data_IF_291513761222
#
_entry.id   IF_291513761222
#
_cell.length_a   1.000
_cell.length_b   1.000
_cell.length_c   1.000
_cell.angle_alpha   90.00
_cell.angle_beta   90.00
_cell.angle_gamma   90.00
#
_symmetry.space_group_name_H-M   'P 1'
#
loop_
_entity.id
_entity.type
_entity.pdbx_description
1 polymer ?
#
# COMPACT_ATOMS: atom_id res chain seq x y z
N UNK A 1 32.76 18.36 -21.93
CA UNK A 1 32.91 17.26 -22.51
C UNK A 1 31.64 16.26 -21.32
N UNK A 2 30.20 16.56 -21.46
CA UNK A 2 29.22 15.81 -20.28
C UNK A 2 28.65 14.77 -21.04
N UNK A 3 28.83 13.50 -20.77
CA UNK A 3 28.24 12.61 -21.73
C UNK A 3 26.99 12.60 -21.61
N UNK A 4 26.02 12.45 -22.77
CA UNK A 4 25.35 12.15 -22.91
C UNK A 4 24.88 11.18 -22.08
N UNK A 5 24.00 10.97 -20.82
CA UNK A 5 23.43 9.77 -20.42
C UNK A 5 21.98 9.15 -21.55
N UNK A 6 22.78 8.12 -22.45
CA UNK A 6 21.92 7.91 -23.08
C UNK A 6 20.38 7.46 -22.76
N UNK A 7 19.63 7.91 -23.88
CA UNK A 7 17.62 7.96 -23.46
C UNK A 7 17.94 6.46 -23.45
N UNK A 8 17.14 5.59 -22.40
CA UNK A 8 17.12 4.48 -22.26
C UNK A 8 16.28 4.15 -23.59
N UNK A 9 16.41 3.21 -24.48
CA UNK A 9 15.50 2.43 -25.52
C UNK A 9 14.10 2.22 -25.13
N UNK A 10 13.27 2.23 -25.98
CA UNK A 10 11.87 2.82 -25.14
C UNK A 10 11.02 0.75 -24.68
N UNK A 11 11.91 0.71 -23.59
CA UNK A 11 11.24 -0.19 -22.74
C UNK A 11 10.47 -0.48 -22.41
N UNK A 12 9.48 -1.94 -22.09
CA UNK A 12 8.11 -1.43 -21.40
C UNK A 12 8.08 -0.23 -20.18
N UNK A 13 6.65 0.36 -20.60
CA UNK A 13 6.73 0.83 -19.02
C UNK A 13 6.64 0.40 -17.63
N UNK A 14 7.21 0.74 -16.99
CA UNK A 14 7.79 0.11 -15.40
C UNK A 14 6.53 0.29 -15.24
N UNK A 15 5.62 -0.69 -14.29
CA UNK A 15 4.51 -0.81 -13.88
C UNK A 15 4.36 -1.01 -12.31
N UNK A 16 3.89 -0.53 -11.28
CA UNK A 16 4.16 -0.70 -9.94
C UNK A 16 2.61 -1.25 -9.04
N UNK A 17 1.98 -2.28 -8.78
CA UNK A 17 0.69 -2.22 -7.93
C UNK A 17 1.07 -2.06 -6.52
N UNK A 18 0.02 -1.08 -5.56
CA UNK A 18 0.44 -0.90 -4.47
C UNK A 18 -1.14 -1.78 -4.06
N UNK A 19 -1.14 -2.62 -2.84
CA UNK A 19 -2.41 -3.30 -2.44
C UNK A 19 -2.13 -3.17 -1.06
N UNK A 20 -3.72 -2.77 -0.68
CA UNK A 20 -4.14 -2.09 0.60
C UNK A 20 -5.24 -2.48 1.13
N UNK A 21 -6.01 -2.95 2.85
CA UNK A 21 -6.77 -2.94 3.10
C UNK A 21 -6.84 -1.75 4.49
N UNK A 22 -7.97 -1.85 5.22
CA UNK A 22 -8.32 -1.27 6.47
C UNK A 22 -7.93 -0.28 6.43
N UNK A 23 -8.21 1.15 5.89
CA UNK A 23 -7.91 2.68 5.81
C UNK A 23 -6.22 2.93 6.34
N UNK A 24 -6.57 3.89 7.17
CA UNK A 24 -5.19 4.65 7.21
C UNK A 24 -3.84 3.88 8.04
N UNK A 25 -4.30 3.09 8.53
CA UNK A 25 -2.77 2.49 9.45
C UNK A 25 -2.13 1.43 8.43
N UNK A 26 -2.92 1.14 7.77
CA UNK A 26 -1.76 0.35 6.50
C UNK A 26 -1.57 1.32 5.10
N UNK A 27 -2.41 2.01 4.46
CA UNK A 27 -2.26 3.17 3.29
C UNK A 27 -0.84 4.12 4.05
N UNK A 28 -0.98 4.28 5.26
CA UNK A 28 0.29 5.42 4.89
C UNK A 28 1.88 5.77 4.90
N UNK A 29 2.00 3.90 5.29
CA UNK A 29 3.44 3.98 5.43
C UNK A 29 3.64 3.46 3.66
N UNK A 30 2.71 3.20 2.77
CA UNK A 30 3.23 2.71 1.50
C UNK A 30 3.21 4.33 0.60
N UNK A 31 2.49 5.06 1.76
CA UNK A 31 2.47 6.46 0.66
C UNK A 31 3.58 7.07 -0.16
N UNK A 32 5.00 7.25 0.60
CA UNK A 32 5.87 7.83 0.26
C UNK A 32 6.81 6.84 -0.74
N UNK A 33 6.60 5.46 -0.58
CA UNK A 33 7.35 4.50 -1.66
C UNK A 33 6.54 4.27 -3.08
N UNK A 34 5.11 4.54 -2.94
CA UNK A 34 4.47 4.79 -4.49
C UNK A 34 4.56 5.81 -4.42
N UNK A 35 4.95 7.24 -4.51
CA UNK A 35 5.00 8.31 -5.20
C UNK A 35 6.92 8.28 -5.23
N UNK A 36 7.62 7.51 -4.26
CA UNK A 36 9.08 7.49 -5.21
C UNK A 36 9.34 6.59 -5.92
N UNK A 37 8.38 5.63 -6.36
CA UNK A 37 8.12 4.97 -7.54
C UNK A 37 7.78 5.73 -8.77
N UNK A 38 6.65 6.65 -8.58
CA UNK A 38 6.04 7.55 -9.60
C UNK A 38 7.42 8.48 -10.18
N UNK A 39 8.12 9.08 -9.40
CA UNK A 39 8.89 9.77 -9.21
C UNK A 39 10.36 8.94 -10.09
N UNK A 40 10.47 8.31 -10.56
CA UNK A 40 11.03 7.11 -10.61
C UNK A 40 10.62 6.71 -12.19
N UNK A 41 9.60 7.70 -12.14
CA UNK A 41 8.77 7.31 -14.41
C UNK A 41 7.76 5.88 -13.98
N UNK A 42 7.97 5.87 -13.06
CA UNK A 42 6.93 3.84 -13.16
C UNK A 42 5.24 4.73 -12.97
N UNK A 43 4.68 3.63 -13.62
CA UNK A 43 3.39 4.11 -13.74
C UNK A 43 2.90 3.25 -12.39
N UNK A 44 1.86 4.03 -11.52
CA UNK A 44 1.36 2.88 -10.24
C UNK A 44 0.11 3.36 -9.79
N UNK A 45 -0.70 2.18 -9.21
CA UNK A 45 -1.85 2.23 -8.82
C UNK A 45 -1.89 1.77 -7.76
N UNK A 46 -2.77 1.85 -6.70
CA UNK A 46 -3.24 1.41 -5.88
C UNK A 46 -4.55 0.50 -5.80
N UNK A 47 -4.29 -0.95 -5.62
CA UNK A 47 -5.77 -2.05 -5.33
C UNK A 47 -6.08 -1.55 -4.39
N UNK A 48 -7.70 -1.62 -3.72
CA UNK A 48 -7.92 -1.50 -2.52
C UNK A 48 -9.42 -1.90 -2.77
N UNK A 49 -9.80 -2.26 -1.67
CA UNK A 49 -11.72 -1.99 -1.47
C UNK A 49 -12.35 -1.08 -1.39
N UNK A 50 -13.33 -0.84 -2.09
CA UNK A 50 -14.18 0.22 -2.15
C UNK A 50 -14.31 1.28 -0.98
N UNK A 51 -14.33 1.04 -0.27
CA UNK A 51 -14.86 1.94 1.39
C UNK A 51 -13.47 2.67 1.44
N UNK A 52 -12.14 1.98 1.08
CA UNK A 52 -10.40 2.35 1.02
C UNK A 52 -10.50 3.61 0.17
N UNK A 53 -11.05 3.52 -0.89
CA UNK A 53 -10.66 4.33 -1.92
C UNK A 53 -10.83 5.99 -1.54
N UNK A 54 -11.69 6.33 -0.54
CA UNK A 54 -11.24 8.01 -0.54
C UNK A 54 -10.09 8.33 0.07
N UNK A 55 -9.65 7.35 1.15
CA UNK A 55 -8.36 7.36 1.85
C UNK A 55 -7.40 7.27 0.91
N UNK A 56 -6.99 6.41 -0.47
CA UNK A 56 -6.00 6.67 -1.00
C UNK A 56 -5.96 7.68 -2.11
N UNK A 57 -7.37 8.43 -2.43
CA UNK A 57 -7.43 10.04 -3.12
C UNK A 57 -6.96 10.70 -2.65
N UNK A 58 -7.03 10.89 -1.28
CA UNK A 58 -6.82 12.04 -0.31
C UNK A 58 -4.86 12.22 -0.30
N UNK A 59 -4.49 11.40 -0.93
CA UNK A 59 -2.94 10.73 -1.08
C UNK A 59 -2.29 11.58 -2.25
N UNK A 60 -3.22 11.80 -2.98
CA UNK A 60 -3.01 12.10 -4.72
C UNK A 60 -1.99 10.44 -5.59
N UNK A 61 -2.67 10.01 -5.09
CA UNK A 61 -1.97 8.68 -5.44
C UNK A 61 -3.62 7.86 -6.85
N UNK A 62 -3.49 7.01 -7.62
CA UNK A 62 -4.43 6.80 -8.33
C UNK A 62 -5.22 5.36 -7.74
N UNK A 63 -6.55 5.13 -7.61
CA UNK A 63 -7.06 4.23 -7.11
C UNK A 63 -7.58 2.97 -7.60
N UNK A 64 -7.53 1.74 -8.19
CA UNK A 64 -8.56 0.71 -8.73
C UNK A 64 -8.93 -0.43 -7.73
N UNK A 65 -10.58 0.05 -7.33
CA UNK A 65 -11.37 -0.81 -6.78
C UNK A 65 -11.59 -2.23 -7.05
N UNK A 66 -10.88 -2.90 -5.80
CA UNK A 66 -10.59 -4.37 -6.01
C UNK A 66 -11.26 -5.41 -4.45
N UNK A 67 -12.50 -6.44 -4.90
CA UNK A 67 -13.28 -6.85 -3.94
C UNK A 67 -14.31 -6.00 -3.85
N UNK A 68 -15.24 -6.75 -3.19
CA UNK A 68 -16.67 -6.19 -2.68
C UNK A 68 -16.72 -5.08 -1.92
N UNK A 69 -17.76 -4.03 -1.89
CA UNK A 69 -17.79 -2.96 -0.58
C UNK A 69 -18.08 -3.64 0.26
N UNK A 70 -18.11 -4.65 0.77
CA UNK A 70 -19.14 -5.08 2.36
C UNK A 70 -18.05 -5.63 3.27
N UNK A 71 -16.89 -6.34 2.86
CA UNK A 71 -15.74 -6.63 3.75
C UNK A 71 -14.98 -6.02 4.19
N UNK A 72 -15.81 -5.12 5.04
CA UNK A 72 -14.87 -4.83 6.44
C UNK A 72 -14.45 -6.65 6.88
N UNK A 73 -13.25 -6.89 6.86
CA UNK A 73 -13.14 -8.35 7.05
C UNK A 73 -13.30 -8.65 8.67
N UNK A 74 -14.66 -9.14 8.88
CA UNK A 74 -15.03 -9.58 9.99
C UNK A 74 -13.45 -10.06 10.52
N UNK A 75 -13.32 -9.51 11.59
CA UNK A 75 -11.92 -10.06 12.73
C UNK A 75 -12.37 -11.86 12.69
N UNK A 76 -11.24 -12.76 11.99
CA UNK A 76 -11.70 -14.17 12.61
C UNK A 76 -11.39 -13.88 13.93
N UNK A 77 -12.06 -15.04 14.51
CA UNK A 77 -12.32 -15.19 16.13
C UNK A 77 -10.98 -15.12 16.54
N UNK A 78 -10.88 -14.57 17.96
CA UNK A 78 -9.69 -13.95 18.32
C UNK A 78 -8.53 -14.59 18.74
N UNK A 79 -8.61 -16.36 18.40
CA UNK A 79 -7.27 -17.11 18.73
C UNK A 79 -6.27 -17.07 17.99
N UNK A 80 -6.55 -16.06 17.01
CA UNK A 80 -5.11 -16.08 16.07
C UNK A 80 -4.71 -14.72 15.80
N UNK A 81 -5.84 -13.50 16.68
CA UNK A 81 -5.04 -12.35 16.45
C UNK A 81 -4.70 -11.78 18.08
N UNK A 82 -3.51 -11.20 18.24
CA UNK A 82 -3.55 -10.28 19.51
C UNK A 82 -4.23 -9.32 19.34
N UNK A 83 -5.32 -8.70 19.81
CA UNK A 83 -5.66 -7.17 20.13
C UNK A 83 -4.62 -6.41 20.51
N UNK A 84 -4.84 -5.56 19.83
CA UNK A 84 -4.12 -3.88 19.70
C UNK A 84 -4.60 -3.31 21.75
N UNK A 85 -3.80 -3.39 22.47
CA UNK A 85 -4.38 -3.42 24.15
C UNK A 85 -4.43 -4.63 25.11
N UNK A 86 -3.50 -6.12 24.27
CA UNK A 86 -3.67 -6.97 24.63
C UNK A 86 -2.89 -7.28 25.72
N UNK A 87 -3.19 -7.33 27.16
CA UNK A 87 -2.41 -7.63 28.62
C UNK A 87 -1.63 -8.83 28.21
N UNK A 88 -1.32 -9.94 27.39
CA UNK A 88 -0.95 -10.90 27.39
C UNK A 88 0.75 -10.48 27.09
N UNK A 89 1.55 -11.14 27.67
CA UNK A 89 3.07 -10.86 27.90
C UNK A 89 3.71 -10.89 26.24
N UNK A 90 4.92 -10.37 25.81
CA UNK A 90 5.58 -10.64 24.43
C UNK A 90 6.12 -11.93 24.65
N UNK A 91 6.33 -12.29 23.72
CA UNK A 91 6.86 -13.74 23.48
C UNK A 91 8.74 -13.34 24.42
N UNK A 92 9.27 -14.38 24.89
CA UNK A 92 10.66 -13.83 25.96
C UNK A 92 11.57 -13.71 24.64
N UNK A 93 12.33 -12.42 25.14
CA UNK A 93 13.54 -12.22 24.22
C UNK A 93 13.39 -10.87 23.32
N UNK A 94 11.84 -10.65 23.43
CA UNK A 94 11.14 -9.65 22.28
C UNK A 94 11.39 -8.03 23.34
N UNK A 95 11.96 -8.07 24.31
CA UNK A 95 11.82 -7.07 25.48
C UNK A 95 13.76 -6.68 25.31
#
# INVERSE_FOLDING_TARGET
MAGERGRPAAGRPRRALFATWSAAGHLFPMVPTAWACRAAGMEVVVAAPPYCLPAVHRTGLPAVPVGDATEAVRKGPPRFSRDWGSDRPWPAGWT
#
